data_IF_244975748931
#
_entry.id   IF_244975748931
#
_cell.length_a   1.000
_cell.length_b   1.000
_cell.length_c   1.000
_cell.angle_alpha   90.00
_cell.angle_beta   90.00
_cell.angle_gamma   90.00
#
_symmetry.space_group_name_H-M   'P 1'
#
loop_
_entity.id
_entity.type
_entity.pdbx_description
1 polymer ?
#
# COMPACT_ATOMS: atom_id res chain seq x y z
N UNK A 1 6.50 -7.94 15.06
CA UNK A 1 5.01 -7.26 16.11
C UNK A 1 4.96 -5.81 16.35
N UNK A 2 6.04 -4.90 16.09
CA UNK A 2 5.98 -3.58 16.58
C UNK A 2 5.36 -2.73 15.29
N UNK A 3 5.15 -3.60 14.17
CA UNK A 3 4.16 -2.96 12.82
C UNK A 3 2.92 -3.25 13.08
N UNK A 4 2.52 -4.21 13.36
CA UNK A 4 1.19 -4.76 13.63
C UNK A 4 0.40 -4.12 14.82
N UNK A 5 1.30 -3.58 16.24
CA UNK A 5 0.87 -3.04 16.94
C UNK A 5 0.85 -1.71 16.93
N UNK A 6 1.37 -0.66 15.80
CA UNK A 6 1.02 0.70 15.65
C UNK A 6 0.00 0.10 14.41
N UNK A 7 -0.45 -0.45 13.73
CA UNK A 7 -1.45 -0.40 12.75
C UNK A 7 -2.95 -0.93 13.76
N UNK A 8 -2.90 -1.77 14.88
CA UNK A 8 -3.97 -1.87 15.76
C UNK A 8 -3.43 -0.33 17.08
N UNK A 9 -3.35 -0.42 17.40
CA UNK A 9 -3.34 1.33 18.51
C UNK A 9 -3.70 2.70 17.04
N UNK A 10 -3.52 2.57 15.85
CA UNK A 10 -3.60 4.01 15.28
C UNK A 10 -4.66 3.91 14.51
N UNK A 11 -4.41 2.50 13.90
CA UNK A 11 -5.62 3.09 12.77
C UNK A 11 -6.98 1.78 13.40
N UNK A 12 -6.41 0.93 14.38
CA UNK A 12 -7.65 -0.20 15.39
C UNK A 12 -7.92 -1.08 13.68
N UNK A 13 -6.34 -1.60 13.28
CA UNK A 13 -6.39 -2.58 12.80
C UNK A 13 -5.69 -3.56 13.14
N UNK A 14 -6.01 -4.65 13.93
CA UNK A 14 -4.80 -5.34 14.39
C UNK A 14 -4.61 -6.77 13.69
N UNK A 15 -3.68 -7.46 13.85
CA UNK A 15 -2.49 -8.17 12.91
C UNK A 15 -2.54 -7.74 11.30
N UNK A 16 -2.86 -6.35 11.05
CA UNK A 16 -1.88 -5.94 9.84
C UNK A 16 -0.85 -4.93 10.12
N UNK A 17 0.63 -5.69 9.21
CA UNK A 17 1.68 -5.82 9.27
C UNK A 17 2.12 -5.13 8.43
N UNK A 18 1.15 -4.57 7.09
CA UNK A 18 1.48 -3.55 6.45
C UNK A 18 0.83 -3.05 5.42
N UNK A 19 0.52 -1.90 4.68
CA UNK A 19 -0.33 -1.17 3.75
C UNK A 19 0.26 -1.47 2.52
N UNK A 20 -0.14 -1.92 1.30
CA UNK A 20 0.45 -2.09 0.30
C UNK A 20 0.04 -0.87 -0.64
N UNK A 21 0.89 -0.35 -1.52
CA UNK A 21 0.29 0.25 -2.92
C UNK A 21 1.47 0.62 -4.14
N UNK A 22 0.77 0.83 -5.25
CA UNK A 22 2.12 0.87 -6.16
C UNK A 22 1.53 2.13 -6.99
N UNK A 23 2.95 3.17 -7.36
CA UNK A 23 2.79 3.96 -8.54
C UNK A 23 3.64 4.54 -9.52
N UNK A 24 3.22 4.79 -10.61
CA UNK A 24 3.75 4.59 -11.92
C UNK A 24 4.83 5.92 -11.47
N UNK A 25 6.08 6.06 -11.59
CA UNK A 25 6.64 6.95 -11.55
C UNK A 25 7.48 7.41 -13.45
N UNK A 26 6.92 8.58 -13.52
CA UNK A 26 6.69 9.07 -14.84
C UNK A 26 8.15 9.36 -15.47
N UNK A 27 8.71 8.74 -16.67
CA UNK A 27 9.97 8.73 -17.30
C UNK A 27 9.41 9.51 -18.24
N UNK A 28 10.85 10.10 -19.02
CA UNK A 28 10.92 10.07 -20.70
C UNK A 28 11.35 8.98 -21.19
N UNK A 29 10.94 8.22 -22.35
CA UNK A 29 11.03 7.35 -22.95
C UNK A 29 12.25 7.37 -23.33
N UNK A 30 13.29 6.08 -23.17
CA UNK A 30 14.27 6.12 -23.37
C UNK A 30 14.57 5.68 -24.99
N UNK A 31 15.65 5.83 -25.79
CA UNK A 31 15.61 5.87 -27.43
C UNK A 31 15.57 4.38 -27.52
N UNK A 32 14.57 4.21 -28.63
CA UNK A 32 14.23 2.85 -29.13
C UNK A 32 13.44 2.23 -28.20
N UNK A 33 13.29 2.50 -27.56
CA UNK A 33 12.12 1.92 -26.44
C UNK A 33 10.77 1.13 -26.97
N UNK A 34 10.22 2.33 -27.74
CA UNK A 34 9.13 2.12 -28.27
C UNK A 34 7.73 2.03 -27.12
N UNK A 35 6.71 1.23 -27.27
CA UNK A 35 5.96 0.83 -26.16
C UNK A 35 6.18 0.40 -24.80
N UNK A 36 7.57 -0.49 -24.33
CA UNK A 36 8.09 -0.47 -23.69
C UNK A 36 7.51 -0.24 -21.95
N UNK A 37 7.70 0.93 -21.80
CA UNK A 37 7.56 2.02 -20.72
C UNK A 37 6.14 2.32 -20.16
N UNK A 38 5.05 2.40 -21.75
CA UNK A 38 4.06 3.16 -22.36
C UNK A 38 2.85 2.38 -21.15
N UNK A 39 1.97 3.10 -20.03
CA UNK A 39 1.35 2.83 -19.17
C UNK A 39 -0.03 3.52 -19.44
N UNK A 40 -1.40 2.90 -19.03
CA UNK A 40 -2.80 2.97 -19.77
C UNK A 40 -3.28 4.43 -19.13
N UNK A 41 -2.27 5.49 -18.68
CA UNK A 41 -2.85 7.00 -18.91
C UNK A 41 -2.38 7.25 -20.39
N UNK A 42 -1.08 6.95 -21.23
CA UNK A 42 -0.75 7.27 -22.51
C UNK A 42 0.55 8.16 -22.25
N UNK A 43 1.25 7.70 -20.46
CA UNK A 43 2.60 8.55 -20.71
C UNK A 43 3.57 6.84 -20.31
N UNK A 44 5.44 7.42 -20.16
CA UNK A 44 5.30 6.29 -20.02
C UNK A 44 6.44 5.93 -18.63
N UNK A 45 6.80 4.86 -18.19
CA UNK A 45 6.44 4.88 -16.56
C UNK A 45 7.19 3.87 -15.85
N UNK A 46 7.70 3.81 -14.64
CA UNK A 46 8.35 2.28 -14.09
C UNK A 46 7.79 2.48 -13.17
N UNK A 47 7.61 1.32 -12.65
CA UNK A 47 6.73 1.03 -11.49
C UNK A 47 7.15 0.96 -9.55
N UNK A 48 6.75 2.02 -9.26
CA UNK A 48 7.11 1.52 -7.87
C UNK A 48 6.10 1.03 -6.82
N UNK A 49 6.28 -0.21 -6.29
CA UNK A 49 5.66 -0.85 -5.84
C UNK A 49 5.98 -0.52 -4.27
N UNK A 50 5.22 -0.64 -3.32
CA UNK A 50 5.88 -0.31 -1.93
C UNK A 50 5.07 -0.84 -0.95
N UNK A 51 5.27 -1.29 0.32
CA UNK A 51 4.41 -1.76 1.82
C UNK A 51 4.90 -0.34 2.75
N UNK A 52 4.36 -0.06 3.37
CA UNK A 52 4.32 0.79 4.54
C UNK A 52 3.92 0.57 5.83
N UNK A 53 4.56 0.88 6.78
CA UNK A 53 3.85 1.03 8.42
C UNK A 53 3.20 2.06 8.44
N UNK A 54 2.80 1.65 9.91
CA UNK A 54 1.61 2.44 10.42
C UNK A 54 1.91 3.93 10.68
N UNK A 55 3.39 4.40 10.54
CA UNK A 55 3.68 5.67 10.64
C UNK A 55 4.03 6.25 9.16
N UNK A 56 3.42 5.93 8.10
CA UNK A 56 4.06 6.49 6.89
C UNK A 56 5.32 5.74 6.12
N UNK A 57 6.31 5.12 6.84
CA UNK A 57 7.50 4.42 6.90
C UNK A 57 7.38 3.05 5.60
N UNK A 58 8.28 3.29 4.58
CA UNK A 58 8.46 2.36 3.57
C UNK A 58 9.28 0.77 4.61
N UNK A 59 8.27 -0.08 4.46
CA UNK A 59 8.69 -1.62 5.09
C UNK A 59 9.68 -2.10 3.97
N UNK A 60 9.25 -2.06 2.92
CA UNK A 60 9.20 -2.71 1.68
C UNK A 60 9.23 -1.57 0.38
N UNK A 61 9.99 -2.10 -0.51
CA UNK A 61 10.09 -1.11 -2.02
C UNK A 61 10.71 -2.14 -2.80
N UNK A 62 9.83 -2.22 -4.46
CA UNK A 62 10.73 -2.65 -5.19
C UNK A 62 10.14 -2.18 -6.50
N UNK A 63 11.16 -1.53 -7.50
CA UNK A 63 11.10 -0.21 -8.56
C UNK A 63 11.95 -0.79 -9.55
N UNK A 64 11.33 -0.65 -10.75
CA UNK A 64 11.51 -0.60 -11.88
C UNK A 64 10.69 -1.90 -13.36
N UNK A 65 9.91 -2.42 -12.37
CA UNK A 65 9.02 -3.02 -13.29
C UNK A 65 8.62 -2.00 -14.44
N UNK A 66 8.32 -2.48 -15.48
CA UNK A 66 7.74 -1.17 -16.74
C UNK A 66 6.83 -0.77 -16.75
N UNK A 67 6.29 0.34 -16.86
CA UNK A 67 4.97 0.80 -16.83
C UNK A 67 3.87 0.27 -17.69
N UNK A 68 4.07 -0.67 -18.68
CA UNK A 68 2.47 -1.32 -19.29
C UNK A 68 2.06 -2.85 -18.86
N UNK A 69 2.98 -2.76 -17.29
CA UNK A 69 2.11 -4.21 -16.44
C UNK A 69 1.08 -3.65 -15.58
N UNK A 70 0.52 -4.39 -15.56
CA UNK A 70 -0.89 -3.90 -14.81
C UNK A 70 -0.24 -4.29 -13.07
N UNK A 71 -0.91 -3.65 -12.00
CA UNK A 71 -0.86 -3.70 -10.69
C UNK A 71 -0.99 -5.10 -10.33
N UNK A 72 -1.87 -5.79 -10.42
CA UNK A 72 -1.82 -7.36 -10.34
C UNK A 72 -0.28 -7.90 -11.02
N UNK A 73 -0.09 -7.74 -12.11
CA UNK A 73 1.54 -8.43 -12.80
C UNK A 73 2.22 -7.88 -12.16
N UNK A 74 2.34 -6.88 -11.57
CA UNK A 74 3.42 -5.87 -10.75
C UNK A 74 3.78 -6.72 -9.18
N UNK A 75 2.94 -7.23 -8.46
CA UNK A 75 2.29 -7.78 -7.19
C UNK A 75 3.39 -9.39 -7.54
N UNK A 76 2.43 -9.68 -8.54
CA UNK A 76 2.89 -11.07 -8.69
C UNK A 76 4.13 -11.46 -8.81
N UNK A 77 4.86 -10.58 -9.48
CA UNK A 77 6.07 -10.66 -9.86
C UNK A 77 6.85 -9.97 -8.87
N UNK A 78 6.85 -9.18 -7.69
CA UNK A 78 7.75 -8.38 -7.04
C UNK A 78 7.97 -9.71 -5.78
N UNK A 79 9.20 -9.32 -5.11
CA UNK A 79 10.11 -10.31 -4.37
C UNK A 79 9.12 -10.51 -3.62
N UNK A 80 8.20 -9.70 -2.70
CA UNK A 80 7.96 -9.92 -1.21
C UNK A 80 6.49 -11.26 -1.50
N UNK A 81 5.72 -10.63 -2.37
CA UNK A 81 4.57 -12.01 -3.04
C UNK A 81 5.16 -13.42 -3.20
N UNK A 82 6.58 -13.26 -3.82
CA UNK A 82 7.26 -14.56 -3.84
C UNK A 82 7.70 -15.37 -2.77
N UNK A 83 8.30 -14.36 -1.79
CA UNK A 83 8.02 -15.28 -0.88
C UNK A 83 7.21 -15.25 0.34
N UNK A 84 6.01 -14.76 0.44
CA UNK A 84 4.93 -15.11 0.95
C UNK A 84 4.22 -16.25 0.62
N UNK A 85 3.68 -16.51 -0.68
CA UNK A 85 3.41 -17.37 -1.86
C UNK A 85 4.36 -18.75 -1.33
N UNK A 86 5.89 -18.67 -1.19
CA UNK A 86 6.73 -20.12 -1.00
C UNK A 86 6.46 -19.72 0.52
N UNK A 87 6.01 -19.30 1.76
CA UNK A 87 6.19 -19.08 2.77
C UNK A 87 7.90 -18.88 3.74
N UNK A 88 8.48 -18.34 2.87
CA UNK A 88 9.48 -17.68 2.87
C UNK A 88 9.52 -16.63 2.98
N UNK A 89 8.57 -15.86 3.32
CA UNK A 89 8.44 -14.74 4.02
C UNK A 89 8.80 -14.28 5.53
N UNK A 90 8.94 -14.98 6.41
CA UNK A 90 8.67 -15.15 8.06
C UNK A 90 7.60 -14.46 8.14
N UNK A 91 6.27 -14.87 7.55
CA UNK A 91 4.66 -14.41 8.75
C UNK A 91 5.06 -15.31 9.66
N UNK A 92 4.27 -14.39 10.72
CA UNK A 92 4.15 -14.30 11.90
C UNK A 92 2.94 -15.90 12.25
N UNK A 93 3.10 -16.55 12.92
CA UNK A 93 1.48 -17.26 12.96
C UNK A 93 0.79 -16.68 13.38
N UNK A 94 -0.33 -17.40 13.15
CA UNK A 94 -1.95 -16.90 13.33
C UNK A 94 -1.87 -16.38 15.00
N UNK A 95 -2.39 -15.49 15.01
CA UNK A 95 -2.75 -14.99 16.60
C UNK A 95 -4.23 -14.16 16.83
N UNK A 96 -4.53 -14.60 18.20
CA UNK A 96 -5.57 -14.12 19.05
C UNK A 96 -5.92 -12.55 18.32
N UNK A 97 -6.89 -12.11 18.38
CA UNK A 97 -7.43 -10.81 18.21
C UNK A 97 -7.71 -10.13 19.20
N UNK A 98 -7.48 -9.13 19.55
CA UNK A 98 -8.04 -8.64 20.71
C UNK A 98 -9.58 -8.04 21.22
N UNK A 99 -9.53 -8.81 22.26
CA UNK A 99 -11.49 -8.69 22.95
C UNK A 99 -11.94 -9.96 22.70
N UNK A 100 -11.07 -10.57 21.68
CA UNK A 100 -11.34 -11.96 20.98
C UNK A 100 -11.49 -13.55 21.48
N UNK A 101 -12.03 -14.52 20.56
CA UNK A 101 -11.46 -15.84 20.61
C UNK A 101 -11.02 -15.98 19.16
N UNK A 102 -11.24 -15.09 18.59
CA UNK A 102 -10.90 -15.35 16.89
C UNK A 102 -9.49 -15.41 16.67
N UNK A 103 -8.67 -16.18 16.20
CA UNK A 103 -7.35 -16.80 15.95
C UNK A 103 -7.48 -16.11 14.14
N UNK A 104 -6.63 -15.14 13.99
CA UNK A 104 -6.55 -14.85 12.61
C UNK A 104 -5.02 -14.41 12.19
N UNK A 105 -4.47 -14.81 10.87
CA UNK A 105 -3.49 -14.45 9.69
C UNK A 105 -3.07 -13.44 10.70
N UNK A 106 -1.81 -12.74 10.53
CA UNK A 106 -1.11 -11.42 10.25
C UNK A 106 -1.46 -11.11 8.24
N UNK A 107 -2.00 -9.82 8.14
CA UNK A 107 -1.99 -9.44 7.03
C UNK A 107 -2.13 -8.31 6.40
N UNK A 108 -1.67 -8.09 5.27
CA UNK A 108 -1.53 -6.70 4.69
C UNK A 108 -2.65 -6.12 3.66
N UNK A 109 -2.83 -4.90 3.93
CA UNK A 109 -3.90 -4.48 3.55
C UNK A 109 -3.76 -3.54 2.11
N UNK A 110 -4.48 -3.86 1.13
CA UNK A 110 -4.53 -3.18 -0.10
C UNK A 110 -5.23 -3.26 -0.76
N UNK A 111 -5.26 -1.83 -2.59
CA UNK A 111 -6.64 -1.57 -2.73
C UNK A 111 -7.66 -2.92 -3.37
N UNK A 112 -8.40 -2.52 -4.09
CA UNK A 112 -9.17 -3.62 -5.01
C UNK A 112 -8.76 -3.75 -5.96
N UNK A 113 -7.01 -2.93 -6.62
CA UNK A 113 -6.49 -3.93 -7.83
C UNK A 113 -6.00 -4.99 -7.43
N UNK A 114 -5.42 -5.65 -5.81
CA UNK A 114 -4.21 -6.50 -5.85
C UNK A 114 -5.54 -7.74 -5.20
N UNK A 115 -4.80 -9.09 -5.57
CA UNK A 115 -6.07 -10.13 -5.22
C UNK A 115 -5.97 -10.16 -3.75
N UNK A 116 -6.84 -10.94 -3.63
CA UNK A 116 -7.51 -11.21 -2.17
C UNK A 116 -6.69 -12.69 -1.43
N UNK A 117 -6.46 -13.15 -0.83
CA UNK A 117 -5.00 -13.88 -0.47
C UNK A 117 -5.61 -14.09 1.08
N UNK A 118 -5.11 -14.98 1.41
CA UNK A 118 -4.95 -15.17 2.59
C UNK A 118 -4.23 -13.87 3.93
N UNK A 119 -3.04 -13.79 3.29
CA UNK A 119 -2.46 -13.06 4.05
C UNK A 119 -2.49 -11.18 3.24
N UNK A 120 -3.09 -11.40 2.35
CA UNK A 120 -3.60 -10.07 1.46
C UNK A 120 -4.98 -9.85 1.48
N UNK A 121 -5.43 -8.18 2.58
CA UNK A 121 -7.06 -8.26 2.17
C UNK A 121 -7.11 -6.97 1.47
N UNK A 122 -7.93 -6.81 0.96
CA UNK A 122 -8.82 -5.90 -0.18
C UNK A 122 -10.38 -5.66 0.12
N UNK A 123 -10.75 -4.24 0.18
CA UNK A 123 -12.04 -3.97 0.37
C UNK A 123 -13.17 -4.83 -0.40
N UNK A 124 -14.59 -4.99 -0.01
CA UNK A 124 -15.67 -5.42 -1.16
C UNK A 124 -15.54 -4.45 -2.12
N UNK A 125 -16.12 -5.05 -3.17
CA UNK A 125 -16.73 -4.85 -4.32
C UNK A 125 -17.30 -3.67 -3.94
N UNK A 126 -17.63 -2.24 -4.23
CA UNK A 126 -18.52 -1.22 -3.82
C UNK A 126 -20.02 -1.40 -4.08
N UNK A 127 -20.48 -2.24 -5.33
CA UNK A 127 -21.34 -2.60 -5.50
C UNK A 127 -22.16 -3.19 -4.86
N UNK A 128 -23.43 -2.90 -4.30
CA UNK A 128 -24.55 -3.53 -2.94
C UNK A 128 -24.20 -4.27 -2.07
N UNK A 129 -23.03 -3.70 -1.13
CA UNK A 129 -22.33 -3.60 0.05
C UNK A 129 -23.30 -3.66 1.13
N UNK A 130 -23.53 -4.27 2.11
CA UNK A 130 -24.64 -4.28 3.62
C UNK A 130 -23.75 -3.28 3.96
N UNK A 131 -23.95 -3.01 5.58
CA UNK A 131 -23.72 -2.30 6.69
C UNK A 131 -22.25 -3.13 7.04
N UNK A 132 -21.97 -4.34 7.18
CA UNK A 132 -21.05 -4.95 7.69
C UNK A 132 -19.57 -5.04 7.16
N UNK A 133 -20.30 -5.00 5.72
CA UNK A 133 -19.45 -4.61 4.57
C UNK A 133 -18.71 -3.91 4.36
N UNK A 134 -19.20 -2.85 4.47
CA UNK A 134 -18.71 -1.31 4.52
C UNK A 134 -17.92 -0.69 5.41
N UNK A 135 -18.65 -1.13 6.57
CA UNK A 135 -17.58 -1.18 7.96
C UNK A 135 -15.92 -1.67 8.16
N UNK A 136 -16.35 -2.74 7.46
CA UNK A 136 -15.02 -3.12 7.33
C UNK A 136 -14.16 -2.75 6.11
N UNK A 137 -14.85 -2.25 4.68
CA UNK A 137 -14.38 -1.66 3.80
C UNK A 137 -13.78 -0.38 4.47
N UNK A 138 -14.07 0.46 5.07
CA UNK A 138 -13.74 1.78 5.77
C UNK A 138 -12.80 1.68 6.45
N UNK A 139 -12.89 0.29 7.64
CA UNK A 139 -11.58 0.05 8.53
C UNK A 139 -10.73 -0.07 7.62
N UNK A 140 -10.71 -0.63 6.62
CA UNK A 140 -9.91 -1.31 6.07
C UNK A 140 -9.22 0.11 5.13
N UNK A 141 -9.58 0.53 4.06
CA UNK A 141 -9.38 1.79 3.73
C UNK A 141 -8.56 2.94 4.69
N UNK A 142 -9.01 3.21 6.13
CA UNK A 142 -8.60 4.19 6.80
C UNK A 142 -6.87 3.39 6.73
N UNK A 143 -6.50 2.15 7.43
CA UNK A 143 -5.44 1.68 7.42
C UNK A 143 -4.45 1.66 6.03
N UNK A 144 -5.03 1.36 4.87
CA UNK A 144 -4.21 1.35 3.52
C UNK A 144 -4.20 3.48 3.75
N UNK A 145 -4.47 4.71 4.50
CA UNK A 145 -4.10 5.40 4.15
C UNK A 145 -2.37 5.92 4.23
N UNK A 146 -1.82 4.90 5.16
CA UNK A 146 -0.84 4.74 5.59
C UNK A 146 0.32 4.91 3.96
N UNK A 147 0.19 4.14 3.28
CA UNK A 147 0.70 4.23 1.91
C UNK A 147 0.67 4.99 1.72
N UNK A 148 -0.81 5.38 1.14
CA UNK A 148 -0.77 7.10 0.22
C UNK A 148 -0.29 8.36 0.67
N UNK A 149 -0.28 7.82 2.18
CA UNK A 149 0.37 9.45 2.79
C UNK A 149 1.75 9.15 2.52
N UNK A 150 2.38 8.13 2.67
CA UNK A 150 3.61 7.87 2.78
C UNK A 150 4.52 8.51 0.87
N UNK A 151 3.68 8.08 0.13
CA UNK A 151 3.65 8.91 -1.33
C UNK A 151 3.52 9.98 -1.25
N UNK A 152 2.24 10.70 -0.52
CA UNK A 152 2.41 12.00 -1.05
C UNK A 152 3.66 12.73 -0.09
N UNK A 153 4.03 12.26 1.22
CA UNK A 153 4.98 13.61 1.72
C UNK A 153 6.34 12.59 0.78
N UNK A 154 6.53 11.61 0.42
CA UNK A 154 7.70 11.53 -0.87
C UNK A 154 7.47 12.53 -1.64
N UNK A 155 6.67 12.36 -2.60
CA UNK A 155 6.36 13.31 -3.93
C UNK A 155 6.39 15.12 -3.16
N UNK A 156 6.03 15.20 -2.19
CA UNK A 156 5.95 16.72 -1.78
C UNK A 156 7.48 17.13 -1.12
N UNK A 157 8.30 16.05 -0.73
CA UNK A 157 9.81 16.60 -0.20
C UNK A 157 10.41 16.31 -1.54
N UNK A 158 9.98 15.45 -2.65
CA UNK A 158 11.37 15.57 -3.51
C UNK A 158 10.53 15.72 -5.03
N UNK A 159 10.99 16.64 -5.05
CA UNK A 159 10.24 17.95 -6.18
C UNK A 159 10.63 16.82 -7.48
N UNK A 160 11.51 15.95 -7.79
CA UNK A 160 11.79 15.17 -8.50
C UNK A 160 10.40 14.40 -9.46
N UNK A 161 9.88 13.87 -8.78
CA UNK A 161 8.61 13.45 -8.61
C UNK A 161 7.30 14.10 -9.32
N UNK A 162 7.39 15.50 -9.40
CA UNK A 162 6.66 16.16 -10.05
C UNK A 162 6.75 16.47 -11.47
N UNK A 163 7.91 15.91 -12.14
CA UNK A 163 7.72 15.62 -13.59
C UNK A 163 8.16 14.38 -14.45
N UNK A 164 8.23 14.34 -15.40
CA UNK A 164 8.50 13.26 -16.09
C UNK A 164 10.12 13.33 -15.75
N UNK A 165 10.77 12.04 -15.43
CA UNK A 165 12.42 11.79 -15.11
C UNK A 165 13.05 11.67 -16.58
N UNK A 166 13.94 12.61 -16.51
CA UNK A 166 14.59 12.65 -17.87
C UNK A 166 16.36 12.18 -17.79
N UNK A 167 15.68 11.01 -17.42
CA UNK A 167 17.00 9.82 -16.91
C UNK A 167 16.83 8.16 -17.30
N UNK A 168 18.03 7.93 -17.93
CA UNK A 168 17.77 6.41 -17.99
C UNK A 168 17.10 5.37 -17.09
N UNK A 169 16.27 4.69 -17.76
CA UNK A 169 15.40 4.02 -16.40
C UNK A 169 16.07 3.49 -14.90
N UNK A 170 17.55 3.01 -15.59
CA UNK A 170 18.68 1.91 -14.17
C UNK A 170 19.07 3.43 -13.17
N UNK A 171 19.03 4.28 -14.03
CA UNK A 171 19.20 5.58 -12.58
C UNK A 171 17.77 6.01 -12.11
N UNK A 172 16.52 6.04 -12.95
CA UNK A 172 15.62 6.56 -12.60
C UNK A 172 15.56 5.62 -10.71
N UNK A 173 15.50 4.37 -11.51
CA UNK A 173 15.93 3.10 -10.14
C UNK A 173 16.21 3.75 -8.78
N UNK A 174 17.52 3.84 -8.97
CA UNK A 174 18.30 4.49 -7.84
C UNK A 174 18.00 5.94 -6.99
N UNK A 175 17.25 6.48 -8.01
CA UNK A 175 17.06 7.88 -7.17
C UNK A 175 15.65 7.91 -6.87
N UNK A 176 14.75 6.73 -7.18
CA UNK A 176 13.37 6.34 -6.32
C UNK A 176 14.18 6.12 -4.94
N UNK A 177 15.17 4.79 -5.20
CA UNK A 177 15.57 3.93 -3.78
C UNK A 177 16.02 4.88 -2.97
N UNK A 178 16.88 5.60 -3.36
CA UNK A 178 17.29 6.91 -2.63
C UNK A 178 16.64 7.64 -2.04
N UNK A 179 15.38 8.00 -2.66
CA UNK A 179 14.47 9.10 -2.09
C UNK A 179 13.33 8.35 -1.02
N UNK A 180 13.45 6.96 -0.93
CA UNK A 180 12.40 5.98 -0.40
C UNK A 180 13.34 6.37 1.04
N UNK A 181 14.94 5.74 0.85
CA UNK A 181 15.93 4.88 1.85
C UNK A 181 15.56 6.99 2.77
N UNK A 182 15.47 8.27 1.90
CA UNK A 182 15.93 9.41 2.59
C UNK A 182 14.41 9.55 3.62
N UNK A 183 13.14 9.33 2.83
CA UNK A 183 11.77 9.79 3.58
C UNK A 183 12.21 9.03 5.05
N UNK A 184 12.65 7.71 4.97
CA UNK A 184 12.54 6.96 6.19
C UNK A 184 13.41 7.82 7.53
N UNK A 185 14.17 8.09 6.59
CA UNK A 185 15.70 8.75 7.59
C UNK A 185 14.97 9.89 8.11
N UNK A 186 14.23 10.91 7.38
CA UNK A 186 13.86 12.20 7.91
C UNK A 186 12.91 12.01 8.81
N UNK A 187 12.13 10.65 8.58
CA UNK A 187 10.92 10.50 9.37
C UNK A 187 11.58 10.09 10.76
N UNK A 188 12.73 9.20 10.88
CA UNK A 188 12.62 9.13 12.55
C UNK A 188 13.69 9.55 12.77
N UNK A 189 14.29 10.59 12.29
CA UNK A 189 15.37 11.69 12.75
C UNK A 189 14.73 12.40 13.78
N UNK A 190 14.96 12.91 15.16
CA UNK A 190 14.40 13.50 15.96
C UNK A 190 14.36 14.67 15.14
N UNK A 191 12.98 15.65 15.74
CA UNK A 191 13.01 16.77 15.36
C UNK A 191 13.95 17.57 15.61
N UNK A 192 14.45 18.78 15.24
CA UNK A 192 15.30 19.33 15.08
C UNK A 192 15.02 20.85 15.36
N UNK A 193 14.60 21.58 15.92
CA UNK A 193 13.41 23.11 15.91
C UNK A 193 13.56 23.35 14.50
N UNK A 194 14.78 23.94 14.06
CA UNK A 194 14.87 24.48 12.65
C UNK A 194 14.40 23.43 11.34
N UNK A 195 13.90 22.47 11.08
CA UNK A 195 13.68 21.37 10.07
C UNK A 195 11.95 21.72 9.85
N UNK A 196 11.69 22.57 8.66
CA UNK A 196 10.44 22.73 8.27
C UNK A 196 9.62 22.07 8.69
N UNK A 197 8.74 21.70 9.41
CA UNK A 197 7.17 20.78 9.38
C UNK A 197 6.43 20.79 8.39
N UNK A 198 6.90 19.61 7.60
CA UNK A 198 6.01 19.67 6.03
C UNK A 198 4.79 19.06 6.80
N UNK A 199 3.90 19.85 6.79
CA UNK A 199 2.67 19.94 7.58
C UNK A 199 2.10 18.36 6.97
N UNK A 200 1.50 17.60 7.52
CA UNK A 200 0.65 16.41 6.72
C UNK A 200 -0.58 16.88 6.68
N UNK A 201 0.16 17.36 4.91
CA UNK A 201 -1.25 17.88 3.98
C UNK A 201 -2.44 16.45 3.99
N UNK A 202 -3.76 16.49 4.34
CA UNK A 202 -4.35 15.13 3.88
C UNK A 202 -4.55 15.35 2.84
N UNK A 203 -4.44 16.24 1.65
CA UNK A 203 -4.75 16.14 0.32
C UNK A 203 -3.31 15.69 -0.06
N UNK A 204 -3.74 14.08 -0.66
CA UNK A 204 -2.99 14.08 -1.32
C UNK A 204 -3.82 14.27 -3.11
N UNK A 205 -3.72 15.31 -3.80
CA UNK A 205 -3.81 15.87 -4.85
C UNK A 205 -2.77 14.63 -5.86
N UNK A 206 -3.53 14.53 -6.96
CA UNK A 206 -2.87 13.88 -8.04
C UNK A 206 -1.25 14.84 -8.14
N UNK A 207 -0.41 14.13 -7.92
CA UNK A 207 0.94 14.48 -8.31
C UNK A 207 1.32 14.19 -9.22
N UNK A 208 1.87 15.26 -10.19
CA UNK A 208 2.00 15.30 -12.06
C UNK A 208 3.08 14.33 -12.03
N UNK A 209 4.32 13.64 -11.36
CA UNK A 209 4.90 12.81 -11.64
C UNK A 209 4.87 11.26 -11.36
N UNK A 210 3.81 11.55 -10.55
CA UNK A 210 3.20 9.72 -9.93
C UNK A 210 2.10 9.60 -9.82
N UNK A 211 1.53 8.45 -10.61
CA UNK A 211 0.24 8.11 -11.36
C UNK A 211 -0.25 6.57 -10.17
N UNK A 212 -1.23 6.74 -10.05
CA UNK A 212 -1.92 5.21 -9.80
C UNK A 212 -1.30 4.63 -10.78
N UNK A 213 -1.48 2.83 -10.00
CA UNK A 213 -1.68 1.86 -10.86
C UNK A 213 -2.87 1.48 -11.41
N UNK A 214 -3.33 0.82 -12.53
CA UNK A 214 -4.77 0.52 -13.34
C UNK A 214 -5.49 -1.04 -12.27
N UNK A 215 -6.61 -0.31 -12.46
CA UNK A 215 -7.45 -1.44 -11.87
C UNK A 215 -7.79 -2.46 -13.23
N UNK A 216 -7.25 -3.62 -12.85
CA UNK A 216 -7.83 -5.09 -13.21
C UNK A 216 -8.69 -5.98 -12.17
N UNK A 217 -9.43 -6.56 -12.58
CA UNK A 217 -10.58 -7.24 -11.49
C UNK A 217 -9.66 -8.57 -11.68
N UNK A 218 -8.90 -8.96 -9.77
CA UNK A 218 -7.97 -9.71 -9.82
C UNK A 218 -8.94 -10.85 -8.91
N UNK A 219 -8.35 -12.03 -9.23
CA UNK A 219 -8.84 -13.38 -8.34
C UNK A 219 -9.00 -13.21 -7.04
N UNK A 220 -9.56 -13.79 -6.55
CA UNK A 220 -10.06 -14.07 -5.11
C UNK A 220 -9.93 -15.39 -4.70
N UNK A 221 -9.08 -15.66 -3.84
CA UNK A 221 -9.07 -17.36 -3.13
C UNK A 221 -9.97 -17.53 -1.90
N UNK A 222 -10.45 -18.98 -2.15
CA UNK A 222 -11.44 -19.42 -1.09
C UNK A 222 -10.98 -19.16 0.38
N UNK A 223 -9.51 -19.12 0.87
CA UNK A 223 -9.26 -18.71 2.10
C UNK A 223 -8.84 -17.47 2.56
N UNK A 224 -8.55 -16.53 1.35
CA UNK A 224 -8.55 -14.93 1.40
C UNK A 224 -9.77 -14.57 1.87
N UNK A 225 -11.26 -14.94 1.02
CA UNK A 225 -12.34 -14.70 1.28
C UNK A 225 -12.99 -15.28 2.68
N UNK A 226 -12.54 -16.17 3.54
CA UNK A 226 -13.39 -17.02 4.73
C UNK A 226 -12.24 -15.84 5.77
N UNK A 227 -10.90 -15.30 5.20
CA UNK A 227 -10.27 -14.54 6.12
C UNK A 227 -11.01 -13.01 6.25
N UNK A 228 -11.08 -12.78 5.27
CA UNK A 228 -12.19 -11.06 4.84
C UNK A 228 -12.99 -11.32 5.76
N UNK A 229 -14.06 -12.27 5.95
CA UNK A 229 -15.24 -12.91 6.43
C UNK A 229 -15.47 -12.67 7.85
N UNK A 230 -14.01 -13.43 8.24
CA UNK A 230 -14.12 -13.26 10.11
C UNK A 230 -12.72 -12.09 9.88
N UNK A 231 -12.50 -10.95 9.32
CA UNK A 231 -12.09 -10.07 10.34
C UNK A 231 -13.01 -8.93 9.96
N UNK A 232 -14.25 -9.17 8.76
CA UNK A 232 -15.71 -8.19 8.81
C UNK A 232 -16.75 -7.96 9.85
N UNK A 233 -16.55 -9.34 10.21
CA UNK A 233 -17.48 -10.52 11.29
C UNK A 233 -16.56 -9.12 12.99
N UNK A 234 -15.62 -9.98 13.15
CA UNK A 234 -14.92 -9.15 14.36
C UNK A 234 -14.82 -7.70 14.13
N UNK A 235 -14.66 -7.19 13.17
CA UNK A 235 -14.92 -5.50 13.53
C UNK A 235 -16.50 -5.05 13.71
N UNK A 236 -17.71 -5.80 13.14
CA UNK A 236 -18.90 -5.64 13.75
C UNK A 236 -19.02 -6.37 14.89
N UNK A 237 -18.54 -6.91 15.88
CA UNK A 237 -18.58 -7.46 17.05
C UNK A 237 -17.63 -7.01 17.94
N UNK A 238 -16.90 -7.94 18.09
CA UNK A 238 -15.94 -8.02 19.66
C UNK A 238 -14.70 -6.66 19.29
N UNK A 239 -14.63 -6.65 17.67
CA UNK A 239 -13.27 -5.26 17.36
C UNK A 239 -14.40 -3.87 16.97
N UNK A 240 -15.48 -3.57 17.34
CA UNK A 240 -16.17 -2.71 17.21
C UNK A 240 -16.06 -1.23 17.76
N UNK A 241 -16.14 -0.26 17.17
CA UNK A 241 -15.37 0.86 17.60
C UNK A 241 -16.36 2.04 17.17
N UNK A 242 -17.10 2.97 18.19
CA UNK A 242 -17.58 3.57 18.74
C UNK A 242 -18.14 4.57 17.27
N UNK A 243 -16.94 4.99 16.98
CA UNK A 243 -17.42 6.11 15.43
C UNK A 243 -17.21 5.51 14.00
N UNK A 244 -17.21 3.96 14.24
CA UNK A 244 -17.23 3.24 12.68
C UNK A 244 -18.47 3.18 11.90
N UNK A 245 -19.77 3.42 12.64
CA UNK A 245 -20.88 3.55 11.78
C UNK A 245 -21.44 5.02 11.35
N UNK A 246 -20.40 6.58 12.14
CA UNK A 246 -20.75 7.75 11.16
C UNK A 246 -20.29 7.74 9.85
N UNK A 247 -19.57 6.65 9.45
CA UNK A 247 -19.04 7.06 7.47
C UNK A 247 -19.35 5.60 6.80
N UNK A 248 -20.64 4.36 7.47
CA UNK A 248 -20.77 3.48 6.41
C UNK A 248 -22.60 4.21 5.86
#
# INVERSE_FOLDING_TARGET
MRVAEGFSQKWNFPNCIGAVDGKHILIRPPPDSGSFYYNYKGSHSIVLMAVSNADSNFIYVDVGTNGRVSDGGVWDTCSLNQHIEAGSAGMPDDEILPNSSKVLPYVIVADDAFPLKRHIMKPFSHRNQNLEQRVFSYRLSRARRTVENAFGILANRFEVFHKAINLDPTKVVKIVLACTALHNYLRTAPVTPNVCSVANNENTEDIPGMLPLEYEQQTSTINGTIVRDLYMKYFNEEGAVIWQNRHT
#
